data_IF_567149243345
#
_entry.id   IF_567149243345
#
_cell.length_a   1.000
_cell.length_b   1.000
_cell.length_c   1.000
_cell.angle_alpha   90.00
_cell.angle_beta   90.00
_cell.angle_gamma   90.00
#
_symmetry.space_group_name_H-M   'P 1'
#
loop_
_entity.id
_entity.type
_entity.pdbx_description
1 polymer ?
#
# COMPACT_ATOMS: atom_id res chain seq x y z
N UNK A 1 15.29 19.78 22.05
CA UNK A 1 14.98 19.89 20.54
C UNK A 1 16.45 18.78 20.58
N UNK A 2 16.20 17.43 21.01
CA UNK A 2 17.26 16.19 21.18
C UNK A 2 16.42 15.32 20.48
N UNK A 3 16.30 14.83 19.19
CA UNK A 3 15.62 13.57 18.73
C UNK A 3 16.42 13.43 17.32
N UNK A 4 17.52 14.65 17.30
CA UNK A 4 18.20 14.06 16.01
C UNK A 4 20.06 14.19 15.89
N UNK A 5 19.85 12.89 17.04
CA UNK A 5 21.48 12.66 17.01
C UNK A 5 21.79 11.12 17.12
N UNK A 6 20.87 10.10 16.61
CA UNK A 6 21.01 9.01 15.97
C UNK A 6 21.00 8.88 14.68
N UNK A 7 22.72 8.33 14.27
CA UNK A 7 22.59 7.74 12.58
C UNK A 7 21.98 7.01 12.59
N UNK A 8 21.77 6.78 11.93
CA UNK A 8 21.18 4.81 11.33
C UNK A 8 22.45 4.85 10.74
N UNK A 9 22.71 3.24 11.15
CA UNK A 9 24.13 2.72 10.36
C UNK A 9 24.10 2.27 9.81
N UNK A 10 25.18 2.50 8.80
CA UNK A 10 24.44 1.82 7.46
C UNK A 10 24.29 0.36 7.28
N UNK A 11 24.49 -0.57 8.37
CA UNK A 11 24.35 -1.74 8.08
C UNK A 11 22.99 -1.80 8.65
N UNK A 12 21.91 -0.80 9.38
CA UNK A 12 20.25 -1.06 9.45
C UNK A 12 19.80 -0.30 7.70
N UNK A 13 20.65 0.87 7.41
CA UNK A 13 20.17 1.13 5.89
C UNK A 13 20.29 0.23 5.42
N UNK A 14 21.51 -0.85 5.04
CA UNK A 14 21.51 -1.72 3.87
C UNK A 14 20.39 -3.07 4.62
N UNK A 15 20.23 -3.78 5.25
CA UNK A 15 18.94 -4.33 5.85
C UNK A 15 17.75 -4.25 5.25
N UNK A 16 17.36 -2.57 5.71
CA UNK A 16 16.24 -2.20 5.80
C UNK A 16 15.95 -2.06 3.91
N UNK A 17 16.84 -1.67 3.07
CA UNK A 17 16.89 -1.83 1.59
C UNK A 17 16.30 -3.18 1.30
N UNK A 18 17.44 -4.00 1.85
CA UNK A 18 17.08 -5.53 1.61
C UNK A 18 15.74 -6.17 1.81
N UNK A 19 15.06 -5.70 2.97
CA UNK A 19 13.76 -5.95 3.20
C UNK A 19 12.93 -5.39 2.35
N UNK A 20 12.87 -4.28 2.19
CA UNK A 20 11.81 -3.37 0.86
C UNK A 20 11.78 -3.89 -0.13
N UNK A 21 13.14 -4.57 -0.74
CA UNK A 21 13.58 -4.77 -1.96
C UNK A 21 12.55 -6.61 -2.32
N UNK A 22 12.88 -7.10 -0.95
CA UNK A 22 12.15 -8.73 -0.60
C UNK A 22 11.14 -8.63 -1.13
N UNK A 23 10.14 -7.53 -0.04
CA UNK A 23 9.11 -7.28 -0.04
C UNK A 23 8.33 -6.82 -1.44
N UNK A 24 8.61 -6.20 -1.90
CA UNK A 24 8.26 -5.50 -3.01
C UNK A 24 8.22 -6.48 -4.09
N UNK A 25 9.31 -7.58 -4.34
CA UNK A 25 9.22 -8.40 -5.02
C UNK A 25 8.45 -9.47 -4.85
N UNK A 26 7.72 -9.64 -3.81
CA UNK A 26 7.17 -11.04 -3.32
C UNK A 26 5.25 -10.51 -3.50
N UNK A 27 5.25 -9.01 -2.95
CA UNK A 27 3.90 -8.21 -3.13
C UNK A 27 3.28 -7.95 -4.36
N UNK A 28 4.47 -7.78 -5.29
CA UNK A 28 3.54 -7.43 -7.03
C UNK A 28 2.68 -8.43 -7.54
N UNK A 29 3.47 -9.84 -7.35
CA UNK A 29 3.07 -10.90 -7.81
C UNK A 29 1.76 -11.55 -6.95
N UNK A 30 1.55 -11.25 -5.98
CA UNK A 30 0.76 -11.15 -4.51
C UNK A 30 -0.27 -10.65 -4.96
N UNK A 31 0.03 -9.40 -5.02
CA UNK A 31 -1.59 -8.23 -5.34
C UNK A 31 -1.84 -8.72 -7.21
N UNK A 32 -1.30 -9.00 -8.23
CA UNK A 32 -1.45 -9.56 -9.59
C UNK A 32 -2.24 -10.39 -9.43
N UNK A 33 -2.10 -11.44 -8.39
CA UNK A 33 -2.95 -13.02 -8.31
C UNK A 33 -4.68 -12.74 -7.74
N UNK A 34 -4.20 -11.74 -6.69
CA UNK A 34 -6.05 -11.26 -6.07
C UNK A 34 -6.60 -10.32 -7.15
N UNK A 35 -5.73 -9.45 -8.03
CA UNK A 35 -6.46 -8.89 -9.08
C UNK A 35 -7.37 -10.23 -10.37
N UNK A 36 -6.61 -11.26 -10.53
CA UNK A 36 -6.62 -11.55 -11.91
C UNK A 36 -7.15 -13.30 -11.48
N UNK A 37 -6.81 -13.51 -10.38
CA UNK A 37 -7.12 -15.15 -10.10
C UNK A 37 -8.15 -15.08 -8.56
N UNK A 38 -8.15 -14.35 -7.84
CA UNK A 38 -8.94 -14.09 -6.48
C UNK A 38 -9.93 -13.56 -6.53
N UNK A 39 -10.10 -12.73 -6.30
CA UNK A 39 -11.23 -11.79 -6.61
C UNK A 39 -12.14 -12.12 -7.58
N UNK A 40 -11.66 -12.56 -9.24
CA UNK A 40 -12.57 -13.17 -10.23
C UNK A 40 -13.27 -14.13 -9.97
N UNK A 41 -12.66 -15.03 -9.05
CA UNK A 41 -12.76 -16.64 -8.48
C UNK A 41 -14.25 -16.52 -7.18
N UNK A 42 -13.60 -15.49 -6.61
CA UNK A 42 -14.98 -15.05 -5.38
C UNK A 42 -15.68 -14.51 -5.78
N UNK A 43 -15.82 -13.55 -6.88
CA UNK A 43 -17.23 -13.24 -7.48
C UNK A 43 -17.80 -14.42 -8.03
N UNK A 44 -17.42 -15.25 -8.64
CA UNK A 44 -18.77 -16.26 -8.85
C UNK A 44 -19.17 -16.88 -7.86
N UNK A 45 -18.67 -17.03 -6.67
CA UNK A 45 -19.03 -18.10 -5.73
C UNK A 45 -19.64 -17.73 -4.41
N UNK A 46 -20.01 -16.16 -4.41
CA UNK A 46 -20.51 -15.22 -3.48
C UNK A 46 -21.39 -14.87 -4.33
N UNK A 47 -23.07 -14.72 -3.27
CA UNK A 47 -23.94 -13.50 -4.05
C UNK A 47 -23.76 -12.40 -4.05
N UNK A 48 -24.21 -11.55 -4.88
CA UNK A 48 -24.52 -10.54 -4.70
C UNK A 48 -24.37 -9.70 -3.08
N UNK A 49 -25.69 -9.84 -2.52
CA UNK A 49 -25.99 -9.42 -1.00
C UNK A 49 -24.91 -9.97 -0.02
N UNK A 50 -23.84 -11.12 0.17
CA UNK A 50 -22.90 -11.80 0.54
C UNK A 50 -21.74 -10.44 0.84
N UNK A 51 -21.65 -10.25 -1.36
CA UNK A 51 -20.34 -9.56 -1.85
C UNK A 51 -20.72 -7.50 -0.96
N UNK A 52 -21.80 -7.60 -0.92
CA UNK A 52 -21.77 -6.34 -0.70
C UNK A 52 -22.09 -6.38 1.29
N UNK A 53 -22.22 -7.03 2.23
CA UNK A 53 -22.31 -7.37 3.44
C UNK A 53 -20.72 -7.38 3.85
N UNK A 54 -20.06 -7.72 2.73
CA UNK A 54 -18.32 -7.99 3.05
C UNK A 54 -18.05 -6.25 2.98
N UNK A 55 -18.73 -5.50 2.15
CA UNK A 55 -18.29 -4.35 1.81
C UNK A 55 -17.96 -3.47 3.05
N UNK A 56 -19.87 -3.96 3.62
CA UNK A 56 -20.09 -2.59 4.70
C UNK A 56 -19.02 -2.93 6.23
N UNK A 57 -18.54 -4.46 5.87
CA UNK A 57 -18.14 -4.87 7.19
C UNK A 57 -16.68 -4.30 7.04
N UNK A 58 -15.82 -4.46 5.79
CA UNK A 58 -14.39 -3.60 5.59
C UNK A 58 -15.15 -2.49 5.62
N UNK A 59 -16.01 -1.30 5.68
CA UNK A 59 -16.07 0.27 5.51
C UNK A 59 -15.96 0.43 7.13
N UNK A 60 -16.72 -0.17 7.98
CA UNK A 60 -16.73 -0.51 9.45
C UNK A 60 -15.04 -0.49 9.67
N UNK A 61 -14.52 -1.71 9.38
CA UNK A 61 -13.33 -1.83 9.90
C UNK A 61 -12.65 -0.42 9.51
N UNK A 62 -12.50 -0.20 8.47
CA UNK A 62 -11.38 1.23 7.90
C UNK A 62 -11.72 2.00 8.99
N UNK A 63 -13.42 2.37 9.73
CA UNK A 63 -13.72 3.84 10.04
C UNK A 63 -13.33 3.58 11.64
N UNK A 64 -13.22 2.10 12.12
CA UNK A 64 -12.33 1.73 13.44
C UNK A 64 -10.89 1.77 13.58
N UNK A 65 -10.29 1.40 12.09
CA UNK A 65 -8.83 1.89 12.26
C UNK A 65 -7.96 3.30 11.90
N UNK A 66 -9.17 3.43 10.75
CA UNK A 66 -8.62 4.91 10.73
C UNK A 66 -9.13 6.36 10.29
N UNK A 67 -10.25 6.20 10.96
CA UNK A 67 -11.72 6.90 11.12
C UNK A 67 -12.48 7.57 9.54
N UNK A 68 -13.26 8.31 9.84
CA UNK A 68 -14.65 8.63 8.39
C UNK A 68 -13.72 8.90 7.47
N UNK A 69 -12.69 9.40 7.23
CA UNK A 69 -11.81 9.61 6.20
C UNK A 69 -10.26 8.88 6.22
N UNK A 70 -10.57 8.03 6.44
CA UNK A 70 -9.31 6.83 6.86
C UNK A 70 -8.57 6.96 5.58
N UNK A 71 -9.04 6.46 4.43
CA UNK A 71 -8.39 5.96 3.28
C UNK A 71 -7.72 7.21 2.94
N UNK A 72 -9.11 8.22 2.49
CA UNK A 72 -8.05 9.38 1.89
C UNK A 72 -7.26 10.01 2.59
N UNK A 73 -7.29 10.14 4.10
CA UNK A 73 -6.15 10.26 4.74
C UNK A 73 -4.83 9.48 4.38
N UNK A 74 -4.64 8.37 4.54
CA UNK A 74 -3.51 7.44 4.33
C UNK A 74 -3.26 7.57 2.60
N UNK A 75 -4.18 7.69 2.06
CA UNK A 75 -3.43 8.12 0.55
C UNK A 75 -2.90 9.60 0.53
N UNK A 76 -2.97 10.93 0.96
CA UNK A 76 -2.54 11.76 1.09
C UNK A 76 -0.99 11.81 2.07
N UNK A 77 -1.27 10.91 2.99
CA UNK A 77 0.00 10.46 3.42
C UNK A 77 1.03 10.08 2.45
N UNK A 78 0.65 8.71 1.85
CA UNK A 78 1.14 8.07 0.85
C UNK A 78 2.25 9.10 -0.06
N UNK A 79 1.38 10.17 -0.64
CA UNK A 79 1.90 11.01 -1.34
C UNK A 79 2.51 12.30 -0.78
N UNK A 80 2.15 12.93 0.07
CA UNK A 80 3.39 13.34 0.57
C UNK A 80 4.86 12.48 0.76
N UNK A 81 4.94 11.07 1.31
CA UNK A 81 5.77 10.83 1.59
C UNK A 81 6.77 10.43 -0.28
N UNK A 82 6.20 9.87 -1.20
CA UNK A 82 6.37 10.18 -2.49
C UNK A 82 6.88 11.37 -3.06
N UNK A 83 5.97 12.33 -2.73
CA UNK A 83 6.79 13.53 -3.07
C UNK A 83 7.82 14.56 -2.17
N UNK A 84 7.97 13.86 -1.15
CA UNK A 84 9.59 13.86 -0.21
C UNK A 84 10.53 13.06 -0.64
N UNK A 85 9.78 11.72 -1.16
CA UNK A 85 11.10 11.23 -1.70
C UNK A 85 11.80 11.42 -3.45
N UNK A 86 10.81 12.69 -3.93
CA UNK A 86 10.81 12.57 -5.02
C UNK A 86 10.06 11.46 -6.89
N UNK A 87 9.37 10.36 -6.02
CA UNK A 87 9.00 9.67 -6.86
C UNK A 87 7.47 9.59 -7.14
N UNK A 88 7.14 10.46 -6.52
CA UNK A 88 5.58 10.85 -6.92
C UNK A 88 4.86 10.98 -8.36
N UNK A 89 5.46 11.43 -9.05
CA UNK A 89 5.27 11.90 -10.38
C UNK A 89 5.67 10.78 -11.46
N UNK A 90 4.30 10.10 -11.74
CA UNK A 90 4.76 8.71 -13.32
C UNK A 90 5.25 8.57 -14.16
N UNK A 91 5.09 10.10 -14.88
CA UNK A 91 6.06 10.42 -16.28
C UNK A 91 7.62 10.10 -15.91
N UNK A 92 7.98 10.06 -14.55
CA UNK A 92 9.25 9.68 -14.91
C UNK A 92 9.88 8.48 -14.79
N UNK A 93 9.30 7.41 -14.65
CA UNK A 93 8.93 6.16 -14.96
C UNK A 93 8.88 6.07 -16.68
N UNK A 94 8.13 6.48 -17.37
CA UNK A 94 8.03 6.57 -18.44
C UNK A 94 9.57 6.72 -19.25
N UNK A 95 9.56 5.92 -20.39
CA UNK A 95 10.70 5.65 -20.91
C UNK A 95 10.81 6.90 -22.01
N UNK A 96 11.70 8.16 -22.38
CA UNK A 96 11.66 9.04 -23.12
C UNK A 96 12.01 8.78 -24.54
N UNK A 97 11.12 8.59 -25.52
CA UNK A 97 11.32 8.05 -26.42
C UNK A 97 11.01 9.33 -27.38
#
# INVERSE_FOLDING_TARGET
MQLLKNKIKEEDKRRLRENMNSFIRMYHPHEAREDTILFPAFKQIVSQNEYDSLGEEFEDKEHELFGDDGFATIIDQVASIEKTLGIYDLSQFTPKI
#
